data_IF_655658550386
#
_entry.id   IF_655658550386
#
_cell.length_a   1.000
_cell.length_b   1.000
_cell.length_c   1.000
_cell.angle_alpha   90.00
_cell.angle_beta   90.00
_cell.angle_gamma   90.00
#
_symmetry.space_group_name_H-M   'P 1'
#
loop_
_entity.id
_entity.type
_entity.pdbx_description
1 polymer ?
#
# COMPACT_ATOMS: atom_id res chain seq x y z
N UNK A 1 -3.48 30.32 -17.62
CA UNK A 1 -1.71 30.96 -17.98
C UNK A 1 -0.47 30.02 -18.09
N UNK A 2 -0.56 29.75 -19.20
CA UNK A 2 1.39 28.49 -19.52
C UNK A 2 2.10 29.13 -18.62
N UNK A 3 2.78 28.43 -17.72
CA UNK A 3 3.48 28.79 -16.92
C UNK A 3 5.15 29.06 -17.78
N UNK A 4 5.74 30.10 -17.53
CA UNK A 4 7.09 30.84 -18.62
C UNK A 4 8.18 30.84 -16.99
N UNK A 5 8.95 29.79 -17.63
CA UNK A 5 10.04 29.77 -16.66
C UNK A 5 11.13 30.67 -16.77
N UNK A 6 10.89 32.00 -18.00
CA UNK A 6 12.05 33.14 -18.01
C UNK A 6 11.25 34.05 -17.51
N UNK A 7 9.99 34.38 -16.80
CA UNK A 7 9.18 34.90 -15.95
C UNK A 7 9.16 35.16 -14.97
N UNK A 8 9.39 33.78 -14.11
CA UNK A 8 9.50 33.52 -13.06
C UNK A 8 10.53 34.87 -11.91
N UNK A 9 10.13 35.67 -10.79
CA UNK A 9 10.87 36.56 -10.51
C UNK A 9 12.27 35.97 -9.35
N UNK A 10 11.54 34.25 -8.94
CA UNK A 10 12.24 33.23 -8.05
C UNK A 10 13.03 32.65 -8.97
N UNK A 11 14.10 32.93 -9.81
CA UNK A 11 15.23 31.88 -10.53
C UNK A 11 15.79 30.60 -9.92
N UNK A 12 15.88 29.60 -10.19
CA UNK A 12 16.72 28.39 -9.64
C UNK A 12 18.24 28.89 -10.20
N UNK A 13 18.75 29.11 -9.28
CA UNK A 13 20.32 28.90 -8.43
C UNK A 13 21.12 28.24 -9.17
N UNK A 14 20.37 27.11 -9.78
CA UNK A 14 21.01 25.73 -10.10
C UNK A 14 19.86 25.21 -11.39
N UNK A 15 20.24 25.14 -12.70
CA UNK A 15 19.05 24.59 -13.55
C UNK A 15 19.13 23.18 -12.93
N UNK A 16 17.90 22.92 -13.37
CA UNK A 16 17.46 21.09 -12.89
C UNK A 16 17.21 20.72 -14.39
N UNK A 17 17.38 19.46 -15.11
CA UNK A 17 17.85 18.83 -14.17
C UNK A 17 19.40 18.09 -13.81
N UNK A 18 20.21 17.93 -12.77
CA UNK A 18 21.88 18.07 -13.25
C UNK A 18 22.29 17.24 -14.15
N UNK A 19 23.44 17.56 -14.61
CA UNK A 19 23.94 16.42 -15.68
C UNK A 19 24.70 15.35 -14.40
N UNK A 20 24.08 14.55 -14.43
CA UNK A 20 23.99 13.16 -14.43
C UNK A 20 26.00 12.63 -14.77
N UNK A 21 26.56 12.93 -16.28
CA UNK A 21 27.37 12.45 -16.60
C UNK A 21 29.12 13.32 -15.89
N UNK A 22 28.74 14.45 -15.29
CA UNK A 22 29.62 15.26 -15.06
C UNK A 22 29.77 15.13 -13.47
N UNK A 23 29.34 14.22 -12.25
CA UNK A 23 29.10 14.63 -11.16
C UNK A 23 29.55 12.90 -10.96
N UNK A 24 30.67 13.46 -10.10
CA UNK A 24 31.49 12.03 -8.92
C UNK A 24 30.08 10.91 -8.32
N UNK A 25 30.93 9.80 -9.06
CA UNK A 25 30.04 8.36 -8.72
C UNK A 25 29.36 8.53 -6.85
N UNK A 26 30.17 9.27 -6.10
CA UNK A 26 30.25 8.91 -4.77
C UNK A 26 29.00 9.98 -4.60
N UNK A 27 28.73 11.15 -5.02
CA UNK A 27 27.79 11.80 -5.30
C UNK A 27 26.16 11.43 -5.84
N UNK A 28 26.65 10.94 -7.39
CA UNK A 28 25.58 10.06 -7.85
C UNK A 28 24.90 8.88 -7.23
N UNK A 29 25.50 8.56 -6.04
CA UNK A 29 25.27 6.83 -5.38
C UNK A 29 24.23 7.62 -4.32
N UNK A 30 24.64 8.63 -3.73
CA UNK A 30 24.00 9.74 -2.90
C UNK A 30 22.63 10.23 -3.05
N UNK A 31 22.52 10.54 -4.56
CA UNK A 31 21.42 11.46 -5.17
C UNK A 31 20.22 10.08 -4.97
N UNK A 32 20.58 9.11 -6.10
CA UNK A 32 19.76 7.56 -5.82
C UNK A 32 20.00 6.96 -5.14
N UNK A 33 20.57 7.18 -3.64
CA UNK A 33 19.76 6.71 -2.55
C UNK A 33 18.81 7.29 -1.78
N UNK A 34 19.12 8.86 -2.16
CA UNK A 34 17.85 10.09 -1.94
C UNK A 34 16.40 9.59 -2.28
N UNK A 35 16.69 9.53 -3.53
CA UNK A 35 15.43 9.46 -4.82
C UNK A 35 14.42 7.79 -4.31
N UNK A 36 15.14 6.64 -4.26
CA UNK A 36 14.80 5.54 -3.83
C UNK A 36 14.04 5.84 -2.69
N UNK A 37 14.41 6.87 -1.57
CA UNK A 37 13.94 7.00 -0.24
C UNK A 37 12.77 7.70 -0.42
N UNK A 38 12.61 8.71 -1.16
CA UNK A 38 11.72 9.57 -1.34
C UNK A 38 10.65 9.19 -2.52
N UNK A 39 10.91 7.93 -3.17
CA UNK A 39 9.92 7.28 -3.55
C UNK A 39 9.27 6.42 -3.16
N UNK A 40 9.66 5.66 -2.35
CA UNK A 40 9.29 4.75 -1.56
C UNK A 40 8.42 5.36 -0.39
N UNK A 41 8.96 6.43 0.11
CA UNK A 41 7.45 7.64 0.49
C UNK A 41 6.67 8.11 0.18
N UNK A 42 6.86 8.83 -1.19
CA UNK A 42 5.59 9.30 -1.83
C UNK A 42 4.60 7.65 -2.22
N UNK A 43 5.06 6.26 -2.35
CA UNK A 43 4.07 5.39 -2.92
C UNK A 43 4.00 4.26 -1.53
N UNK A 44 4.09 5.08 -0.39
CA UNK A 44 3.63 4.62 1.00
C UNK A 44 2.00 4.85 1.00
N UNK A 45 1.50 4.44 0.83
CA UNK A 45 -0.25 4.67 1.75
C UNK A 45 -0.62 3.96 2.93
N UNK A 46 -0.11 5.03 3.70
CA UNK A 46 -0.51 3.97 4.80
C UNK A 46 -2.09 4.54 5.46
N UNK A 47 -2.28 5.10 5.20
CA UNK A 47 -4.01 5.16 5.60
C UNK A 47 -4.91 3.84 5.11
N UNK A 48 -4.80 3.23 3.54
CA UNK A 48 -5.03 2.17 2.80
C UNK A 48 -4.75 0.97 3.81
N UNK A 49 -3.23 1.35 3.66
CA UNK A 49 -3.01 -0.36 4.91
C UNK A 49 -3.22 -0.46 5.85
N UNK A 50 -3.40 0.60 6.95
CA UNK A 50 -4.13 0.49 8.08
C UNK A 50 -5.61 0.14 7.84
N UNK A 51 -6.66 0.49 6.80
CA UNK A 51 -7.88 0.00 6.35
C UNK A 51 -8.06 -1.31 6.62
N UNK A 52 -6.91 -1.83 5.38
CA UNK A 52 -7.10 -3.11 5.08
C UNK A 52 -7.07 -4.52 6.60
N UNK A 53 -5.65 -3.47 7.54
CA UNK A 53 -5.53 -4.29 8.55
C UNK A 53 -6.77 -4.18 9.51
N UNK A 54 -7.48 -3.25 9.63
CA UNK A 54 -8.65 -3.26 10.57
C UNK A 54 -9.99 -3.93 9.93
N UNK A 55 -9.99 -4.22 8.46
CA UNK A 55 -11.27 -4.50 8.33
C UNK A 55 -10.54 -6.61 8.33
N UNK A 56 -9.13 -6.81 8.12
CA UNK A 56 -9.01 -7.83 8.48
C UNK A 56 -9.08 -8.72 9.84
N UNK A 57 -8.62 -7.67 10.82
CA UNK A 57 -8.63 -8.17 11.95
C UNK A 57 -10.46 -7.93 12.09
N UNK A 58 -11.26 -7.14 11.81
CA UNK A 58 -12.89 -6.96 11.87
C UNK A 58 -13.17 -8.55 11.16
N UNK A 59 -12.82 -8.99 10.03
CA UNK A 59 -13.00 -10.60 9.71
C UNK A 59 -13.31 -11.14 10.71
N UNK A 60 -11.77 -11.30 11.12
CA UNK A 60 -11.34 -12.56 11.94
C UNK A 60 -12.34 -12.22 13.04
N UNK A 61 -12.77 -11.58 13.41
CA UNK A 61 -13.23 -11.10 15.16
C UNK A 61 -14.70 -11.55 14.38
N UNK A 62 -15.68 -11.25 13.23
CA UNK A 62 -16.66 -11.74 12.97
C UNK A 62 -16.45 -13.30 12.75
N UNK A 63 -16.08 -14.08 11.72
CA UNK A 63 -15.96 -15.29 11.45
C UNK A 63 -15.67 -15.77 12.70
N UNK A 64 -15.02 -15.14 13.94
CA UNK A 64 -14.58 -16.22 15.45
C UNK A 64 -16.13 -16.25 16.22
N UNK A 65 -16.94 -14.98 16.21
CA UNK A 65 -18.08 -14.91 16.37
C UNK A 65 -19.00 -15.42 16.22
N UNK A 66 -19.02 -15.95 14.40
CA UNK A 66 -19.92 -16.73 13.98
C UNK A 66 -19.92 -18.28 14.58
N UNK A 67 -18.70 -18.25 14.51
CA UNK A 67 -18.09 -19.80 14.48
C UNK A 67 -18.77 -20.35 16.30
N UNK A 68 -18.76 -19.25 16.86
CA UNK A 68 -18.90 -19.88 18.37
C UNK A 68 -20.69 -19.40 18.57
N UNK A 69 -20.98 -18.56 18.33
CA UNK A 69 -22.72 -18.53 18.51
C UNK A 69 -23.64 -19.40 17.26
N UNK A 70 -23.36 -19.17 16.25
CA UNK A 70 -24.32 -19.52 14.94
C UNK A 70 -24.11 -21.25 13.96
N UNK A 71 -22.51 -21.06 14.27
CA UNK A 71 -22.15 -22.09 13.74
C UNK A 71 -22.31 -23.64 14.38
N UNK A 72 -23.32 -24.44 14.41
CA UNK A 72 -23.91 -25.62 14.61
C UNK A 72 -22.73 -26.80 14.16
N UNK A 73 -21.72 -27.09 15.10
CA UNK A 73 -20.30 -27.81 14.95
C UNK A 73 -21.01 -29.35 14.93
N UNK A 74 -21.96 -29.56 15.61
CA UNK A 74 -22.88 -31.00 16.02
C UNK A 74 -23.56 -31.43 14.02
N UNK A 75 -23.85 -30.51 13.69
CA UNK A 75 -24.75 -30.50 12.38
C UNK A 75 -23.82 -30.80 11.17
N UNK A 76 -22.89 -30.57 11.18
CA UNK A 76 -21.73 -30.78 10.58
C UNK A 76 -20.98 -32.01 9.85
N UNK A 77 -21.22 -32.86 11.22
CA UNK A 77 -20.83 -34.42 11.27
C UNK A 77 -21.68 -35.19 11.72
N UNK A 78 -22.81 -34.86 11.83
CA UNK A 78 -23.87 -36.01 11.84
C UNK A 78 -23.93 -36.56 10.25
N UNK A 79 -24.02 -37.86 10.44
CA UNK A 79 -24.24 -38.80 9.28
C UNK A 79 -25.83 -38.77 8.56
N UNK A 80 -26.16 -38.05 9.59
CA UNK A 80 -27.78 -38.25 8.94
C UNK A 80 -28.18 -36.70 8.01
N UNK A 81 -27.27 -35.59 8.20
CA UNK A 81 -27.35 -34.72 7.45
C UNK A 81 -26.44 -34.71 5.81
N UNK A 82 -26.38 -35.54 5.01
CA UNK A 82 -26.12 -35.56 3.41
C UNK A 82 -26.09 -34.47 2.72
N UNK A 83 -25.32 -33.56 2.70
CA UNK A 83 -25.54 -32.25 1.94
C UNK A 83 -26.00 -32.33 0.15
N UNK A 84 -25.83 -33.43 -0.12
CA UNK A 84 -27.24 -33.46 -1.25
C UNK A 84 -28.43 -34.46 -1.11
N UNK A 85 -29.19 -34.82 -0.45
CA UNK A 85 -30.50 -35.39 -0.07
C UNK A 85 -31.83 -35.00 -0.74
N UNK A 86 -31.20 -34.18 -2.09
CA UNK A 86 -32.53 -33.42 -2.38
C UNK A 86 -32.65 -32.77 -3.77
N UNK A 87 -31.48 -33.79 -4.64
CA UNK A 87 -31.53 -33.53 -6.03
C UNK A 87 -31.72 -34.90 -7.16
#
# INVERSE_FOLDING_TARGET
IPFDIYTNPYKATRLWPPDFSKIDRKHQFRLERKYKRRAKLKWARPRWTKFVKVAQMGSIVFIAVYGVLFLDWNSQGNPEHKPFEGV
#
